data_IF_238171747796
#
_entry.id   IF_238171747796
#
_cell.length_a   1.000
_cell.length_b   1.000
_cell.length_c   1.000
_cell.angle_alpha   90.00
_cell.angle_beta   90.00
_cell.angle_gamma   90.00
#
_symmetry.space_group_name_H-M   'P 1'
#
loop_
_entity.id
_entity.type
_entity.pdbx_description
1 polymer ?
#
# COMPACT_ATOMS: atom_id res chain seq x y z
N UNK A 1 34.30 -30.46 42.16
CA UNK A 1 35.54 -29.79 41.06
C UNK A 1 35.37 -30.59 39.42
N UNK A 2 35.22 -30.80 38.44
CA UNK A 2 35.20 -31.34 36.98
C UNK A 2 34.51 -32.00 36.74
N UNK A 3 32.98 -31.23 36.20
CA UNK A 3 31.90 -32.78 35.38
C UNK A 3 30.88 -31.45 34.86
N UNK A 4 31.45 -30.37 34.56
CA UNK A 4 30.89 -29.07 34.29
C UNK A 4 31.28 -28.55 32.40
N UNK A 5 31.84 -29.60 31.75
CA UNK A 5 32.32 -29.34 30.70
C UNK A 5 32.55 -30.27 29.63
N UNK A 6 31.60 -30.76 29.26
CA UNK A 6 30.95 -31.17 27.56
C UNK A 6 29.65 -30.78 27.56
N UNK A 7 29.37 -29.46 27.42
CA UNK A 7 28.30 -28.93 26.89
C UNK A 7 28.92 -27.78 26.26
N UNK A 8 29.73 -27.99 25.15
CA UNK A 8 29.80 -26.62 24.56
C UNK A 8 30.71 -26.57 22.80
N UNK A 9 30.59 -27.83 22.33
CA UNK A 9 30.82 -28.25 20.74
C UNK A 9 29.61 -28.87 19.88
N UNK A 10 28.48 -27.99 20.44
CA UNK A 10 27.49 -27.94 19.27
C UNK A 10 26.78 -26.89 18.65
N UNK A 11 27.35 -25.92 19.64
CA UNK A 11 26.39 -24.45 18.78
C UNK A 11 27.97 -23.78 18.00
N UNK A 12 27.51 -24.91 16.98
CA UNK A 12 29.05 -24.11 16.15
C UNK A 12 27.62 -22.78 15.24
N UNK A 13 28.78 -21.49 15.67
CA UNK A 13 28.38 -20.83 14.63
C UNK A 13 27.29 -20.19 13.72
N UNK A 14 26.23 -19.94 14.28
CA UNK A 14 25.21 -19.10 14.36
C UNK A 14 24.92 -17.81 15.28
N UNK A 15 26.10 -17.49 15.62
CA UNK A 15 25.85 -16.57 15.92
C UNK A 15 24.62 -15.13 15.40
N UNK A 16 23.64 -15.21 16.07
CA UNK A 16 22.60 -14.53 16.12
C UNK A 16 23.53 -12.77 15.48
N UNK A 17 23.28 -12.36 14.45
CA UNK A 17 23.37 -11.23 13.93
C UNK A 17 21.92 -10.19 13.76
N UNK A 18 21.68 -10.00 15.12
CA UNK A 18 20.62 -9.13 15.41
C UNK A 18 21.13 -7.83 14.81
N UNK A 19 20.85 -7.61 13.78
CA UNK A 19 20.99 -6.17 13.00
C UNK A 19 20.14 -5.42 13.94
N UNK A 20 20.23 -4.91 15.34
CA UNK A 20 19.41 -3.71 15.90
C UNK A 20 19.05 -2.46 14.72
N UNK A 21 18.06 -2.32 14.40
CA UNK A 21 17.96 -1.25 12.76
C UNK A 21 17.54 -0.61 14.44
N UNK A 22 17.25 1.16 14.20
CA UNK A 22 17.04 1.88 14.88
C UNK A 22 16.75 2.99 14.22
N UNK A 23 15.44 3.46 14.18
CA UNK A 23 15.05 4.05 13.73
C UNK A 23 14.83 5.89 13.84
N UNK A 24 16.26 6.42 13.20
CA UNK A 24 16.40 8.06 13.70
C UNK A 24 15.97 8.86 11.95
N UNK A 25 14.92 10.00 12.78
CA UNK A 25 14.59 11.04 11.71
C UNK A 25 15.66 11.83 11.13
N UNK A 26 15.32 12.00 10.04
CA UNK A 26 16.87 12.88 9.55
C UNK A 26 15.89 14.66 9.45
N UNK A 27 16.79 15.50 9.13
CA UNK A 27 16.49 16.73 9.17
C UNK A 27 15.40 17.42 8.57
N UNK A 28 14.95 16.57 7.47
CA UNK A 28 13.68 16.52 6.51
C UNK A 28 12.43 15.77 7.01
N UNK A 29 12.69 15.12 8.29
CA UNK A 29 11.57 14.24 9.06
C UNK A 29 11.18 12.92 8.52
N UNK A 30 12.37 12.46 7.63
CA UNK A 30 12.52 11.45 6.59
C UNK A 30 13.20 9.77 7.80
N UNK A 31 12.01 8.59 8.04
CA UNK A 31 13.10 7.88 8.42
C UNK A 31 14.06 7.43 7.57
N UNK A 32 15.33 7.11 8.44
CA UNK A 32 16.73 6.86 8.38
C UNK A 32 16.70 5.24 9.20
N UNK A 33 17.09 4.32 8.89
CA UNK A 33 17.79 2.78 9.04
C UNK A 33 18.47 2.88 9.39
N UNK A 34 19.29 2.88 10.53
CA UNK A 34 20.69 3.02 10.67
C UNK A 34 21.26 1.66 11.92
N UNK A 35 21.73 0.56 10.63
CA UNK A 35 22.18 -0.64 11.38
C UNK A 35 23.59 -0.49 11.80
N UNK A 36 23.35 -0.69 13.13
CA UNK A 36 24.58 -0.14 13.91
C UNK A 36 25.91 -1.06 14.29
N UNK A 37 25.64 -2.84 13.70
CA UNK A 37 26.62 -3.72 13.18
C UNK A 37 26.30 -4.28 11.97
N UNK A 38 25.84 -4.07 10.91
CA UNK A 38 25.92 -4.83 9.70
C UNK A 38 27.23 -5.18 8.94
N UNK A 39 27.45 -6.02 9.89
CA UNK A 39 29.09 -6.96 9.05
C UNK A 39 28.46 -6.54 7.34
N UNK A 40 29.06 -6.22 6.92
CA UNK A 40 29.03 -5.59 5.26
C UNK A 40 29.56 -6.72 4.77
N UNK A 41 28.27 -8.17 3.96
CA UNK A 41 28.97 -9.22 3.48
C UNK A 41 28.24 -8.62 1.86
N UNK A 42 29.22 -9.43 1.14
CA UNK A 42 29.01 -9.70 -0.34
C UNK A 42 29.49 -10.80 -0.65
N UNK A 43 29.16 -11.36 -1.26
CA UNK A 43 29.00 -13.01 -2.23
C UNK A 43 28.71 -12.69 -3.13
N UNK A 44 29.49 -13.15 -4.44
CA UNK A 44 29.09 -13.12 -5.78
C UNK A 44 28.55 -14.63 -6.23
N UNK A 45 27.78 -14.44 -7.59
CA UNK A 45 27.22 -15.81 -8.05
C UNK A 45 28.32 -16.61 -8.05
N UNK A 46 28.02 -17.70 -8.41
CA UNK A 46 28.60 -18.83 -9.39
C UNK A 46 27.82 -19.53 -10.17
N UNK A 47 28.07 -19.24 -11.26
CA UNK A 47 27.64 -19.38 -13.11
C UNK A 47 28.62 -20.73 -13.85
N UNK A 48 27.92 -21.72 -14.11
CA UNK A 48 28.41 -22.76 -14.88
C UNK A 48 27.43 -22.88 -16.01
N UNK A 49 27.70 -22.35 -17.06
CA UNK A 49 27.43 -22.07 -18.31
C UNK A 49 26.31 -21.34 -18.27
N UNK A 50 25.07 -21.78 -18.32
CA UNK A 50 23.90 -20.96 -18.05
C UNK A 50 23.14 -21.27 -16.89
N UNK A 51 23.24 -21.53 -15.79
CA UNK A 51 23.43 -22.88 -14.67
C UNK A 51 24.02 -21.58 -13.27
N UNK A 52 22.80 -20.89 -12.82
CA UNK A 52 23.53 -20.87 -11.13
C UNK A 52 23.65 -21.46 -10.47
N UNK A 53 24.56 -21.89 -10.15
CA UNK A 53 24.86 -22.78 -8.76
C UNK A 53 25.02 -22.39 -7.28
N UNK A 54 25.40 -21.44 -7.26
CA UNK A 54 25.62 -20.17 -6.17
C UNK A 54 24.92 -19.17 -5.96
N UNK A 55 24.02 -18.32 -5.34
CA UNK A 55 23.54 -17.28 -5.15
C UNK A 55 24.63 -16.22 -4.87
N UNK A 56 24.57 -15.14 -5.34
CA UNK A 56 25.37 -14.21 -4.96
C UNK A 56 24.48 -12.92 -4.19
N UNK A 57 24.68 -12.02 -3.31
CA UNK A 57 23.96 -11.09 -2.53
C UNK A 57 24.80 -10.10 -1.84
N UNK A 58 24.38 -9.02 -1.28
CA UNK A 58 25.43 -8.08 -0.44
C UNK A 58 24.22 -7.23 0.17
N UNK A 59 25.11 -6.71 1.96
CA UNK A 59 24.09 -6.07 2.55
C UNK A 59 23.97 -4.49 1.84
N UNK A 60 22.32 -4.00 1.82
CA UNK A 60 22.44 -3.25 1.05
C UNK A 60 20.79 -2.30 2.04
N UNK A 61 21.15 -1.21 2.59
CA UNK A 61 20.01 -0.80 3.23
C UNK A 61 19.67 -1.42 4.68
N UNK A 62 20.02 -2.03 5.22
CA UNK A 62 19.64 -3.06 6.45
C UNK A 62 19.30 -4.10 6.22
N UNK A 63 19.01 -4.74 4.46
CA UNK A 63 18.91 -5.72 4.12
C UNK A 63 20.03 -6.79 3.65
N UNK A 64 19.71 -7.95 3.09
CA UNK A 64 20.75 -8.79 2.52
C UNK A 64 19.59 -9.37 1.20
N UNK A 65 20.28 -8.19 0.39
CA UNK A 65 19.54 -8.40 -0.91
C UNK A 65 20.46 -9.12 -1.84
N UNK A 66 19.91 -9.80 -2.40
CA UNK A 66 20.29 -10.93 -3.51
C UNK A 66 20.40 -9.99 -4.97
N UNK A 67 21.78 -10.03 -5.04
CA UNK A 67 22.24 -9.08 -6.96
C UNK A 67 21.95 -10.02 -7.62
N UNK A 68 21.44 -8.98 -8.62
CA UNK A 68 20.90 -9.17 -9.91
C UNK A 68 21.20 -10.13 -10.43
N UNK A 69 20.25 -11.26 -10.80
CA UNK A 69 20.99 -12.39 -11.66
C UNK A 69 21.48 -12.02 -12.95
N UNK A 70 22.25 -12.49 -13.22
CA UNK A 70 23.03 -12.33 -14.66
C UNK A 70 22.23 -12.92 -15.90
N UNK A 71 21.78 -12.00 -17.12
CA UNK A 71 21.13 -12.56 -18.16
C UNK A 71 21.85 -13.72 -18.76
N UNK A 72 22.64 -13.94 -18.63
CA UNK A 72 23.15 -15.43 -19.02
C UNK A 72 22.45 -16.28 -18.11
N UNK A 73 22.05 -16.68 -17.28
CA UNK A 73 21.16 -17.40 -16.68
C UNK A 73 20.11 -17.77 -17.17
N UNK A 74 20.03 -19.05 -17.06
CA UNK A 74 18.86 -19.63 -18.00
C UNK A 74 18.14 -20.40 -16.90
N UNK A 75 19.18 -20.90 -15.88
CA UNK A 75 18.87 -22.15 -15.24
C UNK A 75 18.84 -21.81 -13.50
N UNK A 76 18.05 -21.76 -12.91
CA UNK A 76 18.34 -21.55 -11.46
C UNK A 76 18.26 -22.47 -10.31
N UNK A 77 19.44 -23.30 -10.14
CA UNK A 77 19.96 -24.78 -9.53
C UNK A 77 20.50 -24.68 -8.20
N UNK A 78 20.59 -22.84 -7.68
CA UNK A 78 21.44 -22.75 -6.04
C UNK A 78 19.74 -22.25 -5.62
N UNK A 79 19.98 -23.28 -4.19
CA UNK A 79 19.06 -22.61 -3.18
C UNK A 79 19.58 -20.94 -2.91
N UNK A 80 17.91 -20.88 -2.53
CA UNK A 80 18.34 -19.49 -1.83
C UNK A 80 18.43 -19.30 -0.40
N UNK A 81 19.48 -18.83 -0.36
CA UNK A 81 20.28 -18.57 1.15
C UNK A 81 19.63 -18.20 2.14
N UNK A 82 19.05 -18.25 3.43
CA UNK A 82 18.03 -18.09 4.60
C UNK A 82 18.57 -16.53 4.76
N UNK A 83 19.87 -16.35 4.74
CA UNK A 83 20.14 -14.79 5.31
C UNK A 83 19.91 -13.77 4.47
N UNK A 84 19.20 -13.87 3.01
CA UNK A 84 18.49 -13.05 2.08
C UNK A 84 17.28 -12.72 2.41
N UNK A 85 16.96 -11.67 2.76
CA UNK A 85 15.31 -11.18 3.07
C UNK A 85 15.22 -9.88 1.78
N UNK A 86 15.80 -9.86 1.15
CA UNK A 86 15.56 -9.34 -0.21
C UNK A 86 15.91 -9.41 -1.88
N UNK A 87 14.57 -9.44 -2.60
CA UNK A 87 14.89 -10.13 -3.78
C UNK A 87 14.61 -8.58 -4.77
N UNK A 88 14.85 -7.81 -3.96
CA UNK A 88 14.81 -6.33 -4.91
C UNK A 88 15.14 -6.79 -6.60
N UNK A 89 14.68 -6.54 -7.19
CA UNK A 89 15.40 -6.30 -8.73
C UNK A 89 16.53 -7.54 -9.08
N UNK A 90 16.22 -9.03 -8.54
CA UNK A 90 16.68 -9.82 -8.89
C UNK A 90 16.48 -10.63 -10.68
N UNK A 91 15.48 -9.71 -10.92
CA UNK A 91 15.64 -10.85 -12.55
C UNK A 91 14.84 -9.31 -13.26
N UNK A 92 15.13 -8.29 -12.84
CA UNK A 92 14.88 -6.90 -13.51
C UNK A 92 15.59 -6.97 -15.10
N UNK A 93 14.64 -6.61 -15.99
CA UNK A 93 15.18 -6.34 -17.52
C UNK A 93 15.50 -7.68 -18.14
N UNK A 94 14.67 -8.69 -17.64
CA UNK A 94 15.03 -9.98 -17.91
C UNK A 94 14.50 -10.03 -19.77
N UNK A 95 15.13 -11.23 -20.19
CA UNK A 95 14.52 -10.97 -21.73
C UNK A 95 14.32 -12.53 -22.12
N UNK A 96 15.37 -13.45 -21.21
CA UNK A 96 15.04 -14.71 -21.47
C UNK A 96 14.49 -15.86 -20.40
N UNK A 97 14.15 -17.13 -21.00
CA UNK A 97 13.51 -17.99 -20.19
C UNK A 97 14.04 -18.25 -18.54
N UNK A 98 13.54 -18.49 -17.58
CA UNK A 98 14.29 -18.79 -16.41
C UNK A 98 13.45 -19.91 -15.86
N UNK A 99 14.32 -21.32 -15.64
CA UNK A 99 14.02 -22.67 -15.05
C UNK A 99 14.11 -22.67 -13.75
N UNK A 100 13.36 -22.94 -12.41
CA UNK A 100 13.99 -23.10 -11.66
C UNK A 100 14.45 -25.14 -11.47
N UNK A 101 15.38 -25.34 -10.92
CA UNK A 101 15.32 -26.54 -10.37
C UNK A 101 15.74 -27.27 -9.26
N UNK A 102 15.28 -26.05 -8.33
CA UNK A 102 15.25 -25.74 -7.01
C UNK A 102 13.75 -25.41 -6.45
N UNK A 103 13.42 -25.53 -5.02
CA UNK A 103 12.14 -24.40 -4.73
C UNK A 103 12.47 -23.71 -3.67
N UNK A 104 12.76 -22.55 -4.10
CA UNK A 104 12.95 -21.19 -3.32
C UNK A 104 11.81 -21.45 -2.06
N UNK A 105 12.80 -21.14 -0.57
CA UNK A 105 11.77 -20.89 0.15
C UNK A 105 12.12 -19.58 0.15
N UNK A 106 11.07 -19.14 0.35
CA UNK A 106 10.64 -17.57 -0.20
C UNK A 106 9.72 -16.37 1.62
N UNK A 107 9.81 -17.56 3.05
CA UNK A 107 9.03 -16.85 3.55
C UNK A 107 9.81 -15.89 4.35
N UNK A 108 11.12 -15.92 4.55
CA UNK A 108 12.02 -14.46 4.51
C UNK A 108 12.32 -13.49 4.22
N UNK A 109 11.66 -13.11 2.65
CA UNK A 109 11.36 -11.82 1.80
C UNK A 109 10.76 -11.26 2.32
N UNK A 110 10.89 -10.13 2.58
CA UNK A 110 10.47 -8.60 2.96
C UNK A 110 10.40 -7.44 1.64
N UNK A 111 10.80 -7.61 0.47
CA UNK A 111 10.57 -6.46 -0.26
C UNK A 111 11.21 -7.35 -1.38
N UNK A 112 10.34 -7.08 -2.69
CA UNK A 112 9.92 -7.81 -3.55
C UNK A 112 10.33 -6.75 -5.10
N UNK A 113 10.48 -5.48 -4.49
CA UNK A 113 10.61 -4.45 -5.37
C UNK A 113 11.22 -4.28 -6.73
N UNK A 114 10.61 -3.86 -7.66
CA UNK A 114 11.29 -4.52 -9.13
C UNK A 114 11.74 -5.43 -9.96
N UNK A 115 11.48 -6.02 -8.99
CA UNK A 115 12.00 -8.27 -9.04
C UNK A 115 11.72 -8.46 -10.39
N UNK A 116 11.10 -7.92 -11.12
CA UNK A 116 10.65 -8.17 -12.64
C UNK A 116 10.57 -7.32 -13.23
N UNK A 117 10.68 -5.96 -12.71
CA UNK A 117 10.94 -5.10 -13.86
C UNK A 117 11.32 -5.40 -15.18
N UNK A 118 9.80 -4.46 -16.45
CA UNK A 118 11.00 -4.72 -17.74
C UNK A 118 11.03 -6.38 -18.34
N UNK A 119 10.36 -7.27 -17.61
CA UNK A 119 10.46 -8.54 -18.29
C UNK A 119 9.83 -8.88 -19.43
N UNK A 120 10.56 -9.96 -20.32
CA UNK A 120 9.94 -10.47 -21.66
C UNK A 120 9.19 -11.51 -21.47
N UNK A 121 9.78 -12.71 -20.56
CA UNK A 121 9.87 -13.64 -20.62
C UNK A 121 8.72 -14.60 -19.13
N UNK A 122 7.84 -13.38 -18.61
CA UNK A 122 6.93 -13.82 -17.74
C UNK A 122 5.90 -14.50 -17.59
N UNK A 123 6.12 -15.63 -16.93
CA UNK A 123 4.24 -16.52 -17.36
C UNK A 123 5.16 -17.80 -16.47
N UNK A 124 5.94 -18.05 -15.76
CA UNK A 124 6.49 -19.23 -14.88
C UNK A 124 5.63 -19.32 -13.40
N UNK A 125 4.86 -20.58 -13.14
CA UNK A 125 3.85 -21.15 -12.22
C UNK A 125 5.01 -21.56 -11.10
N UNK A 126 6.12 -21.10 -10.68
CA UNK A 126 7.12 -21.22 -10.10
C UNK A 126 6.58 -19.94 -9.00
N UNK A 127 6.77 -18.82 -9.58
CA UNK A 127 6.16 -18.05 -8.20
C UNK A 127 4.74 -17.73 -8.02
N UNK A 128 3.98 -18.88 -7.99
CA UNK A 128 2.81 -18.93 -7.34
C UNK A 128 3.07 -19.98 -6.17
N UNK A 129 3.60 -20.56 -5.63
CA UNK A 129 4.37 -21.07 -4.58
C UNK A 129 5.06 -20.29 -4.01
N UNK A 130 5.28 -19.06 -3.95
CA UNK A 130 5.82 -17.86 -3.31
C UNK A 130 5.38 -17.59 -1.68
N UNK A 131 5.77 -18.28 -0.95
CA UNK A 131 5.17 -17.27 0.20
C UNK A 131 5.53 -15.85 0.53
N UNK A 132 4.54 -15.41 0.15
CA UNK A 132 4.69 -13.42 0.52
C UNK A 132 4.13 -12.93 1.84
N UNK A 133 3.88 -13.79 2.77
CA UNK A 133 3.45 -13.61 4.00
C UNK A 133 3.97 -12.22 4.96
N UNK A 134 5.57 -12.42 4.72
CA UNK A 134 6.10 -11.17 4.87
C UNK A 134 6.79 -9.86 4.26
N UNK A 135 6.46 -10.18 2.85
CA UNK A 135 6.72 -9.37 2.22
C UNK A 135 5.85 -7.93 2.43
N UNK A 136 6.95 -6.75 2.30
CA UNK A 136 6.47 -5.53 2.82
C UNK A 136 6.14 -4.27 1.76
N UNK A 137 7.14 -4.52 0.73
CA UNK A 137 7.01 -3.56 -0.35
C UNK A 137 7.15 -4.95 -1.69
N UNK A 138 6.32 -4.14 -2.70
CA UNK A 138 5.78 -4.81 -4.35
C UNK A 138 5.73 -3.92 -5.19
N UNK A 139 6.45 -2.85 -4.86
CA UNK A 139 6.21 -1.45 -5.70
C UNK A 139 7.30 -1.92 -7.03
N UNK A 140 6.53 -1.33 -8.39
CA UNK A 140 6.89 -2.22 -9.82
C UNK A 140 7.26 -3.36 -10.00
N UNK A 141 7.03 -4.44 -8.93
CA UNK A 141 7.10 -5.58 -9.02
C UNK A 141 7.07 -6.00 -11.00
N UNK A 142 6.04 -5.74 -11.36
CA UNK A 142 5.73 -6.42 -12.71
C UNK A 142 5.54 -5.09 -13.67
N UNK A 143 5.90 -3.97 -13.15
CA UNK A 143 6.00 -2.88 -13.93
C UNK A 143 6.43 -3.19 -15.44
N UNK A 144 6.15 -2.78 -16.37
CA UNK A 144 6.34 -3.01 -18.27
C UNK A 144 6.27 -4.44 -18.58
N UNK A 145 6.17 -5.49 -17.66
CA UNK A 145 6.21 -6.59 -18.28
C UNK A 145 4.95 -7.11 -18.58
N UNK A 146 5.07 -6.87 -19.81
CA UNK A 146 3.91 -7.05 -21.22
C UNK A 146 3.63 -8.30 -21.35
N UNK A 147 4.18 -9.07 -20.95
CA UNK A 147 3.89 -10.91 -20.77
C UNK A 147 2.72 -11.57 -20.06
N UNK A 148 3.05 -10.67 -18.86
CA UNK A 148 2.45 -11.38 -17.52
C UNK A 148 0.99 -11.36 -17.39
N UNK A 149 0.04 -12.50 -17.12
CA UNK A 149 -0.91 -12.25 -16.66
C UNK A 149 -1.34 -14.01 -15.82
N UNK A 150 -0.68 -14.27 -14.65
CA UNK A 150 -0.90 -15.17 -13.80
C UNK A 150 -1.90 -14.93 -12.96
N UNK A 151 -2.63 -15.61 -12.11
CA UNK A 151 -3.40 -15.32 -10.84
C UNK A 151 -2.64 -14.85 -10.10
N UNK A 152 -2.84 -14.14 -8.92
CA UNK A 152 -2.31 -14.02 -7.77
C UNK A 152 -2.76 -13.87 -6.66
N UNK A 153 -4.30 -14.29 -6.57
CA UNK A 153 -5.10 -14.18 -5.47
C UNK A 153 -4.90 -14.96 -3.96
N UNK A 154 -3.83 -16.04 -4.75
CA UNK A 154 -3.11 -17.01 -3.68
C UNK A 154 -2.20 -16.20 -2.87
N UNK A 155 -1.51 -15.39 -3.21
CA UNK A 155 -0.26 -14.09 -2.51
C UNK A 155 -1.00 -13.57 -0.95
N UNK A 156 -0.27 -13.68 0.26
CA UNK A 156 -0.33 -13.14 0.97
C UNK A 156 -0.15 -11.40 0.82
N UNK A 157 -1.39 -10.59 1.12
CA UNK A 157 -0.53 -8.97 1.07
C UNK A 157 -0.66 -8.43 2.25
N UNK A 158 -1.01 -9.41 2.71
CA UNK A 158 -1.84 -8.70 4.61
C UNK A 158 -0.70 -7.29 5.42
N UNK A 159 0.58 -7.95 5.12
CA UNK A 159 1.99 -6.89 5.54
C UNK A 159 2.39 -5.99 4.22
N UNK A 160 1.80 -6.41 2.84
CA UNK A 160 2.23 -5.20 2.02
C UNK A 160 1.59 -3.19 2.32
N UNK A 161 2.47 -2.69 2.26
CA UNK A 161 2.58 -1.43 2.37
C UNK A 161 2.93 -0.40 1.18
N UNK A 162 3.12 -0.93 0.17
CA UNK A 162 3.82 -0.33 -0.73
C UNK A 162 3.42 -1.10 -2.19
N UNK A 163 2.61 -0.96 -3.18
CA UNK A 163 1.93 -1.41 -4.38
C UNK A 163 2.51 -0.31 -5.66
N UNK A 164 3.14 0.75 -5.39
CA UNK A 164 3.45 1.66 -6.28
C UNK A 164 3.87 0.81 -7.49
N UNK A 165 2.92 1.61 -8.67
CA UNK A 165 2.89 1.39 -10.17
C UNK A 165 3.39 -0.67 -10.34
N UNK A 166 2.53 -1.24 -9.10
CA UNK A 166 2.61 -2.53 -9.58
C UNK A 166 3.01 -3.26 -10.87
N UNK A 167 1.42 -3.33 -11.77
CA UNK A 167 1.69 -3.50 -12.64
C UNK A 167 1.44 -2.36 -13.63
N UNK A 168 1.84 -1.49 -13.76
CA UNK A 168 2.22 -0.13 -14.59
C UNK A 168 2.53 -0.58 -16.25
N UNK A 169 1.95 -0.32 -17.22
CA UNK A 169 1.86 -0.98 -18.91
C UNK A 169 2.12 -2.40 -18.61
N UNK A 170 1.85 -3.17 -17.49
CA UNK A 170 1.70 -4.57 -17.95
C UNK A 170 0.40 -5.15 -19.08
N UNK A 171 0.69 -4.86 -19.91
CA UNK A 171 -0.75 -4.75 -20.75
C UNK A 171 -1.51 -5.80 -21.16
N UNK A 172 -0.68 -6.99 -21.06
CA UNK A 172 -1.69 -8.31 -20.62
C UNK A 172 -2.47 -9.20 -19.67
N UNK A 173 -1.85 -8.17 -18.50
CA UNK A 173 -2.18 -8.42 -16.87
C UNK A 173 -3.55 -8.46 -17.04
N UNK A 174 -4.13 -9.68 -16.20
CA UNK A 174 -5.61 -9.98 -15.95
C UNK A 174 -5.68 -10.58 -14.84
N UNK A 175 -5.00 -11.11 -13.81
CA UNK A 175 -4.99 -11.75 -13.25
C UNK A 175 -5.50 -13.52 -13.49
N UNK A 176 -4.72 -14.18 -15.00
CA UNK A 176 -5.11 -15.14 -15.27
C UNK A 176 -6.60 -15.34 -15.38
N UNK A 177 -6.75 -14.34 -16.21
CA UNK A 177 -8.54 -13.75 -16.32
C UNK A 177 -9.37 -14.66 -14.91
N UNK A 178 -9.00 -14.39 -13.68
CA UNK A 178 -9.87 -14.87 -12.77
C UNK A 178 -9.91 -13.12 -11.63
N UNK A 179 -10.66 -13.12 -11.00
CA UNK A 179 -11.01 -12.50 -9.94
C UNK A 179 -9.76 -12.23 -9.16
N UNK A 180 -9.45 -10.92 -8.76
CA UNK A 180 -7.92 -10.56 -7.93
C UNK A 180 -8.27 -10.26 -6.49
N UNK A 181 -8.21 -10.84 -5.53
CA UNK A 181 -9.01 -11.10 -4.15
C UNK A 181 -8.15 -10.79 -3.15
N UNK A 182 -7.22 -9.39 -3.51
CA UNK A 182 -7.02 -9.11 -2.53
C UNK A 182 -7.43 -8.15 -1.47
N UNK A 183 -8.71 -7.32 -1.77
CA UNK A 183 -9.62 -6.52 -0.90
C UNK A 183 -9.11 -6.57 0.34
N UNK A 184 -9.94 -7.71 1.29
CA UNK A 184 -9.56 -8.32 2.27
C UNK A 184 -8.18 -8.41 3.32
N UNK A 185 -7.41 -8.43 2.27
CA UNK A 185 -6.22 -8.59 2.71
C UNK A 185 -5.21 -7.34 2.83
N UNK A 186 -5.66 -6.20 2.22
CA UNK A 186 -4.95 -5.22 2.43
C UNK A 186 -5.33 -4.01 3.46
N UNK A 187 -4.69 -4.82 4.25
CA UNK A 187 -4.84 -4.02 6.05
C UNK A 187 -3.39 -2.67 6.28
N UNK A 188 -2.56 -3.38 5.54
CA UNK A 188 -1.60 -2.26 5.97
C UNK A 188 -1.09 -1.51 4.49
N UNK A 189 -1.85 -1.38 3.80
CA UNK A 189 -1.18 -0.78 1.99
C UNK A 189 -1.38 0.72 2.41
N UNK A 190 -0.38 1.77 2.02
CA UNK A 190 -0.07 2.80 2.05
C UNK A 190 0.10 3.48 0.51
N UNK A 191 0.73 2.68 -0.11
CA UNK A 191 0.77 3.88 -1.68
C UNK A 191 0.41 2.38 -2.76
N UNK A 192 -0.78 2.57 -3.38
CA UNK A 192 -0.90 2.17 -5.17
C UNK A 192 -0.98 3.22 -5.69
N UNK A 193 0.00 4.21 -5.57
CA UNK A 193 -0.19 4.88 -6.84
C UNK A 193 0.11 4.16 -7.96
N UNK A 194 -0.41 5.08 -9.11
CA UNK A 194 -0.33 3.96 -10.45
C UNK A 194 -0.49 2.67 -10.75
N UNK A 195 -0.98 2.13 -10.09
CA UNK A 195 -1.12 0.06 -9.65
C UNK A 195 -1.11 -0.22 -10.64
N UNK A 196 -2.08 0.22 -11.16
CA UNK A 196 -2.65 -0.49 -13.18
C UNK A 196 -2.40 0.85 -14.21
N UNK A 197 -1.83 1.51 -13.98
CA UNK A 197 -1.90 2.60 -15.01
C UNK A 197 -1.29 1.92 -16.35
N UNK A 198 -2.11 2.43 -17.09
CA UNK A 198 -2.06 1.81 -18.87
C UNK A 198 -1.54 -0.07 -18.63
N UNK A 199 -2.30 -0.71 -17.85
CA UNK A 199 -2.38 -2.31 -17.83
C UNK A 199 -3.53 -2.61 -18.39
N UNK A 200 -3.49 -2.46 -20.06
CA UNK A 200 -4.77 -2.17 -20.59
C UNK A 200 -5.92 -3.55 -20.65
N UNK A 201 -5.40 -4.54 -19.99
CA UNK A 201 -6.33 -5.69 -20.26
C UNK A 201 -6.59 -6.31 -18.69
N UNK A 202 -6.36 -5.34 -17.92
CA UNK A 202 -7.11 -5.20 -16.55
C UNK A 202 -8.18 -4.43 -16.16
N UNK A 203 -9.47 -4.88 -16.17
CA UNK A 203 -10.89 -4.12 -16.27
C UNK A 203 -12.03 -5.13 -15.24
N UNK A 204 -11.08 -5.17 -14.07
CA UNK A 204 -11.68 -6.07 -13.22
C UNK A 204 -12.48 -4.49 -12.27
N UNK A 205 -13.43 -4.72 -11.90
CA UNK A 205 -14.34 -4.26 -10.93
C UNK A 205 -13.95 -4.34 -9.15
N UNK A 206 -13.15 -3.75 -8.69
CA UNK A 206 -12.80 -3.69 -7.31
C UNK A 206 -13.24 -3.04 -6.44
N UNK A 207 -15.03 -2.28 -6.81
CA UNK A 207 -15.57 -1.87 -5.32
C UNK A 207 -15.96 -2.55 -4.40
N UNK A 208 -15.05 -3.81 -4.07
CA UNK A 208 -15.86 -4.66 -2.62
C UNK A 208 -14.13 -4.12 -1.94
N UNK A 209 -13.23 -3.74 -2.61
CA UNK A 209 -11.99 -3.19 -1.75
C UNK A 209 -12.63 -1.99 -1.08
N UNK A 210 -12.59 -2.32 0.54
CA UNK A 210 -13.16 -1.05 0.95
C UNK A 210 -11.91 -0.42 1.86
N UNK A 211 -11.26 0.52 1.44
CA UNK A 211 -9.91 0.95 2.33
C UNK A 211 -10.32 1.92 3.61
N UNK A 212 -9.88 1.24 4.51
CA UNK A 212 -10.18 1.75 6.09
C UNK A 212 -9.20 3.09 6.64
N UNK A 213 -8.20 3.23 5.78
CA UNK A 213 -7.60 4.15 6.09
C UNK A 213 -6.67 4.75 4.92
N UNK A 214 -5.91 5.90 4.80
CA UNK A 214 -5.73 6.91 3.69
C UNK A 214 -4.81 5.97 2.77
N UNK A 215 -4.78 5.82 1.85
CA UNK A 215 -4.40 5.08 0.65
C UNK A 215 -3.38 6.02 -0.24
N UNK A 216 -2.39 6.52 -1.00
CA UNK A 216 -1.99 7.21 -2.16
C UNK A 216 -2.78 6.04 -3.14
N UNK A 217 -3.17 6.37 -3.94
CA UNK A 217 -4.09 6.05 -5.20
C UNK A 217 -4.14 6.75 -6.19
N UNK A 218 -2.67 7.84 -6.16
CA UNK A 218 -2.97 8.68 -7.54
C UNK A 218 -2.91 8.11 -8.92
N UNK A 219 -3.47 8.95 -9.99
CA UNK A 219 -4.02 7.68 -11.04
C UNK A 219 -3.27 6.17 -11.04
N UNK A 220 -4.42 5.61 -9.88
CA UNK A 220 -4.61 4.39 -9.99
C UNK A 220 -4.96 3.15 -11.14
N UNK A 221 -5.36 3.48 -12.36
CA UNK A 221 -5.84 2.91 -13.82
C UNK A 221 -6.67 2.29 -14.02
N UNK A 222 -7.70 3.02 -13.43
CA UNK A 222 -9.25 1.97 -13.67
C UNK A 222 -10.03 3.30 -13.61
N UNK A 223 -10.86 2.97 -14.36
CA UNK A 223 -12.20 3.81 -14.60
C UNK A 223 -12.96 4.13 -13.24
N UNK A 224 -13.18 4.96 -12.24
CA UNK A 224 -13.83 5.49 -10.91
C UNK A 224 -14.97 4.58 -10.27
N UNK A 225 -15.87 3.72 -11.55
CA UNK A 225 -16.52 2.96 -10.77
C UNK A 225 -16.03 1.83 -10.56
N UNK A 226 -14.96 1.14 -11.03
CA UNK A 226 -14.48 -0.27 -11.53
C UNK A 226 -12.65 0.20 -10.21
N UNK A 227 -12.98 0.88 -9.55
CA UNK A 227 -11.95 1.42 -8.50
C UNK A 227 -12.40 0.78 -7.09
N UNK A 228 -11.48 0.27 -6.24
CA UNK A 228 -11.47 0.57 -4.71
C UNK A 228 -12.34 1.68 -3.91
N UNK A 229 -13.29 1.13 -3.07
CA UNK A 229 -13.77 2.33 -2.04
C UNK A 229 -12.41 3.26 -1.45
N UNK A 230 -12.18 3.81 -1.35
CA UNK A 230 -11.06 5.00 -0.92
C UNK A 230 -11.81 5.12 0.44
N UNK A 231 -11.19 5.70 1.44
CA UNK A 231 -11.49 6.32 2.85
C UNK A 231 -10.90 8.07 1.83
N UNK A 232 -12.15 8.78 1.66
CA UNK A 232 -12.44 10.28 1.68
C UNK A 232 -11.74 10.86 2.63
N UNK A 233 -11.01 11.67 2.60
CA UNK A 233 -10.29 12.75 3.65
C UNK A 233 -11.50 14.08 3.66
N UNK A 234 -11.92 13.56 4.89
CA UNK A 234 -12.81 15.14 5.37
C UNK A 234 -12.20 15.89 4.95
N UNK A 235 -11.98 17.47 4.32
CA UNK A 235 -11.46 18.40 4.18
C UNK A 235 -12.23 19.53 5.66
N UNK A 236 -11.46 19.60 6.50
CA UNK A 236 -11.57 20.38 7.80
C UNK A 236 -12.53 21.57 7.37
N UNK A 237 -13.50 21.78 7.46
CA UNK A 237 -14.63 22.58 7.35
C UNK A 237 -13.89 24.04 7.91
N UNK A 238 -13.63 25.14 6.62
CA UNK A 238 -13.19 26.29 6.78
C UNK A 238 -13.82 26.74 7.91
N UNK A 239 -13.44 27.80 8.69
CA UNK A 239 -14.19 28.19 9.67
C UNK A 239 -14.97 29.33 8.95
N UNK A 240 -16.55 29.51 8.74
CA UNK A 240 -17.30 30.09 8.53
C UNK A 240 -17.80 31.59 8.91
N UNK A 241 -16.73 32.60 8.54
CA UNK A 241 -16.62 34.08 8.90
C UNK A 241 -18.18 34.22 8.92
N UNK A 242 -19.04 34.08 10.37
CA UNK A 242 -20.31 34.69 10.13
C UNK A 242 -20.36 36.14 10.09
N UNK A 243 -20.10 36.71 9.07
CA UNK A 243 -20.80 38.52 9.30
C UNK A 243 -21.44 38.82 10.07
N UNK A 244 -21.35 39.51 11.26
CA UNK A 244 -22.82 39.91 12.00
C UNK A 244 -22.84 41.03 10.80
N UNK A 245 -24.29 41.15 10.77
CA UNK A 245 -24.74 42.48 10.38
C UNK A 245 -25.10 43.71 11.50
N UNK A 246 -24.13 44.68 11.23
CA UNK A 246 -24.02 45.66 12.50
C UNK A 246 -25.50 46.79 12.06
N UNK A 247 -26.78 46.30 12.84
CA UNK A 247 -27.57 47.30 12.51
C UNK A 247 -27.17 49.06 13.36
N UNK A 248 -27.21 49.59 13.00
CA UNK A 248 -27.27 51.06 13.40
C UNK A 248 -28.18 51.81 13.55
N UNK A 249 -28.96 52.68 14.04
CA UNK A 249 -30.61 53.26 14.16
C UNK A 249 -30.41 54.06 13.87
N UNK A 250 -31.88 55.53 13.29
CA UNK A 250 -32.81 55.89 13.14
C UNK A 250 -31.74 57.81 12.58
N UNK A 251 -32.48 58.53 11.74
CA UNK A 251 -33.53 59.15 12.59
C UNK A 251 -34.06 60.31 11.22
N UNK A 252 -35.60 60.80 11.28
CA UNK A 252 -36.39 61.27 10.72
C UNK A 252 -36.44 61.95 8.95
N UNK A 253 -37.52 62.19 8.49
CA UNK A 253 -38.76 63.15 8.79
C UNK A 253 -39.85 62.80 7.67
N UNK A 254 -40.86 63.41 8.32
CA UNK A 254 -42.30 63.58 7.47
C UNK A 254 -42.55 63.66 5.86
N UNK A 255 -43.35 63.49 5.14
CA UNK A 255 -44.41 64.23 4.76
C UNK A 255 -45.92 63.70 4.15
N UNK A 256 -47.27 64.13 4.44
CA UNK A 256 -48.32 63.40 4.15
C UNK A 256 -49.31 63.34 2.78
N UNK A 257 -50.19 62.79 2.29
CA UNK A 257 -51.36 62.62 2.61
C UNK A 257 -51.85 61.99 1.00
N UNK A 258 -53.40 61.35 1.06
CA UNK A 258 -54.33 60.92 1.66
C UNK A 258 -55.31 59.79 0.97
N UNK A 259 -56.20 59.22 1.46
CA UNK A 259 -57.28 58.25 0.45
C UNK A 259 -56.86 56.39 0.59
N UNK A 260 -58.17 55.73 1.26
CA UNK A 260 -59.20 55.78 1.54
C UNK A 260 -59.80 54.36 2.20
N UNK A 261 -60.71 54.41 3.48
CA UNK A 261 -61.96 53.93 3.94
C UNK A 261 -61.77 52.03 3.59
N UNK A 262 -62.32 51.75 5.09
CA UNK A 262 -63.22 51.16 5.21
C UNK A 262 -63.03 49.19 5.42
N UNK A 263 -62.55 48.95 6.54
CA UNK A 263 -63.67 48.06 7.54
C UNK A 263 -63.19 47.39 8.76
N UNK A 264 -64.14 47.45 9.42
CA UNK A 264 -64.28 46.97 11.07
C UNK A 264 -64.36 45.32 10.97
N UNK A 265 -63.87 44.99 11.82
CA UNK A 265 -64.48 43.81 12.38
C UNK A 265 -63.72 43.46 13.94
N UNK A 266 -64.31 43.03 14.68
CA UNK A 266 -63.77 43.01 16.47
C UNK A 266 -63.34 41.50 16.78
N UNK A 267 -62.40 41.91 17.99
CA UNK A 267 -62.61 41.19 19.33
C UNK A 267 -61.60 39.86 19.67
N UNK A 268 -60.76 39.99 20.19
CA UNK A 268 -60.55 38.70 21.55
C UNK A 268 -59.16 37.97 21.05
N UNK A 269 -58.17 38.11 21.82
CA UNK A 269 -57.32 37.45 22.98
C UNK A 269 -57.09 36.33 22.87
N UNK A 270 -56.05 35.94 22.79
CA UNK A 270 -55.54 35.10 24.62
C UNK A 270 -54.20 34.87 24.07
N UNK A 271 -52.85 35.22 25.35
CA UNK A 271 -51.97 35.26 25.65
C UNK A 271 -51.49 33.92 26.52
N UNK A 272 -50.96 32.72 26.23
CA UNK A 272 -49.96 31.85 26.90
C UNK A 272 -48.86 30.59 26.16
N UNK A 273 -47.96 31.36 26.34
CA UNK A 273 -46.74 31.09 26.87
C UNK A 273 -46.64 29.51 27.95
N UNK A 274 -46.26 28.44 27.31
CA UNK A 274 -45.61 27.30 28.39
C UNK A 274 -44.43 27.00 27.77
N UNK A 275 -43.02 26.88 28.24
CA UNK A 275 -42.15 27.14 28.05
C UNK A 275 -41.87 25.09 28.33
N UNK A 276 -40.94 24.08 27.85
CA UNK A 276 -40.77 23.39 28.63
C UNK A 276 -39.65 22.61 27.86
N UNK A 277 -38.77 22.26 27.70
CA UNK A 277 -37.28 21.49 27.92
C UNK A 277 -37.53 20.19 27.00
N UNK A 278 -36.53 20.04 25.81
CA UNK A 278 -36.26 19.00 24.69
C UNK A 278 -34.61 18.99 25.42
N UNK A 279 -35.33 17.57 25.95
CA UNK A 279 -33.68 16.92 25.90
C UNK A 279 -32.67 16.62 25.00
N UNK A 280 -31.68 17.72 24.76
CA UNK A 280 -30.62 17.03 23.98
C UNK A 280 -30.07 15.84 24.29
N UNK A 281 -29.97 14.43 23.99
CA UNK A 281 -29.23 13.11 23.45
C UNK A 281 -28.06 13.22 23.00
N UNK A 282 -26.96 13.88 23.44
CA UNK A 282 -25.93 13.68 22.44
C UNK A 282 -25.39 12.27 21.62
N UNK A 283 -26.48 11.86 20.66
CA UNK A 283 -25.56 10.71 19.76
C UNK A 283 -24.45 11.42 18.88
N UNK A 284 -22.98 10.61 19.33
CA UNK A 284 -21.87 10.71 18.98
C UNK A 284 -21.94 9.65 17.71
N UNK A 285 -22.31 10.43 16.74
CA UNK A 285 -22.25 10.12 15.14
C UNK A 285 -21.74 10.44 13.92
N UNK A 286 -20.31 10.40 14.05
CA UNK A 286 -19.85 10.47 12.75
C UNK A 286 -19.07 9.30 11.90
N UNK A 287 -19.75 9.17 11.52
CA UNK A 287 -19.04 8.07 10.04
C UNK A 287 -20.49 7.86 9.40
N UNK A 288 -20.37 8.85 7.82
CA UNK A 288 -21.54 8.56 6.90
C UNK A 288 -20.78 7.78 5.95
N UNK A 289 -20.97 6.70 5.19
CA UNK A 289 -21.12 5.49 4.50
C UNK A 289 -22.37 6.13 3.62
N UNK A 290 -21.71 6.38 2.76
CA UNK A 290 -22.60 6.40 1.03
C UNK A 290 -22.88 5.34 0.52
N UNK A 291 -23.94 4.52 0.56
CA UNK A 291 -24.29 3.35 -0.22
C UNK A 291 -24.95 4.17 -1.63
N UNK A 292 -24.29 4.43 -2.90
CA UNK A 292 -25.31 4.45 -4.01
C UNK A 292 -25.19 3.30 -5.19
#
# INVERSE_FOLDING_TARGET
MKKLLTILTSCSTALLVFASTTLVKNSNNKNIIINYNSKNISKEHKIWGDRLTEIGYKTENGQVRIKQIPHIVNVIAAQLPTEITSLKGAFQARTNNITWTVDWDTSRITNMNSMFYNTTWFNNDAILKWDTSNVTDMGEMFAYSKGFNHNLSSWDVSNVTNMERMFLNSTKFNNGNKPLEWGPKLKKIKNMKEMFKDAKAFKQNLNSWLMKTEVNNNDFGLDQDYQPKWLEKTEAAKPEISTEEILSPKADEALESPHTDNNLNEITKDKQKDDSKKINILEDNTYKMYLL
#
